data_IF_497785719387
#
_entry.id   IF_497785719387
#
_cell.length_a   1.000
_cell.length_b   1.000
_cell.length_c   1.000
_cell.angle_alpha   90.00
_cell.angle_beta   90.00
_cell.angle_gamma   90.00
#
_symmetry.space_group_name_H-M   'P 1'
#
loop_
_entity.id
_entity.type
_entity.pdbx_description
1 polymer ?
#
# COMPACT_ATOMS: atom_id res chain seq x y z
N UNK A 1 -3.92 35.70 -7.98
CA UNK A 1 -4.29 35.91 -8.78
C UNK A 1 -4.41 34.52 -9.99
N UNK A 2 -5.56 34.26 -10.90
CA UNK A 2 -5.48 33.31 -11.40
C UNK A 2 -5.11 33.82 -12.57
N UNK A 3 -4.60 32.36 -13.68
CA UNK A 3 -4.02 33.12 -14.95
C UNK A 3 -5.19 32.92 -15.78
N UNK A 4 -4.98 33.28 -17.08
CA UNK A 4 -6.23 33.30 -18.06
C UNK A 4 -6.99 31.58 -18.18
N UNK A 5 -6.43 31.12 -18.15
CA UNK A 5 -6.99 29.44 -17.73
C UNK A 5 -7.55 29.04 -16.64
N UNK A 6 -7.16 30.17 -15.61
CA UNK A 6 -8.07 30.05 -14.24
C UNK A 6 -7.39 29.09 -13.46
N UNK A 7 -5.95 28.75 -13.75
CA UNK A 7 -5.33 28.50 -12.49
C UNK A 7 -4.59 29.27 -11.86
N UNK A 8 -3.86 29.02 -10.50
CA UNK A 8 -3.13 29.47 -9.43
C UNK A 8 -1.91 29.70 -9.79
N UNK A 9 -1.53 31.40 -9.76
CA UNK A 9 -0.07 32.00 -10.23
C UNK A 9 0.66 31.15 -8.86
N UNK A 10 2.45 30.92 -9.50
CA UNK A 10 3.19 30.03 -8.45
C UNK A 10 3.75 31.72 -7.16
N UNK A 11 3.16 31.33 -5.96
CA UNK A 11 3.82 32.02 -5.61
C UNK A 11 2.47 33.33 -4.86
N UNK A 12 0.71 32.63 -5.39
CA UNK A 12 -0.01 33.33 -4.97
C UNK A 12 -0.23 33.34 -3.67
N UNK A 13 -0.62 34.54 -2.54
CA UNK A 13 -1.10 34.51 -1.11
C UNK A 13 -2.54 33.87 -1.23
N UNK A 14 -3.18 33.44 -1.94
CA UNK A 14 -4.31 32.56 -1.85
C UNK A 14 -4.63 31.35 -0.85
N UNK A 15 -3.96 31.26 0.78
CA UNK A 15 -4.29 30.53 1.46
C UNK A 15 -4.70 29.01 0.76
N UNK A 16 -4.05 28.34 0.34
CA UNK A 16 -3.48 26.47 -0.24
C UNK A 16 -3.42 26.02 0.89
N UNK A 17 -4.23 24.79 0.88
CA UNK A 17 -3.65 23.44 1.85
C UNK A 17 -1.69 23.39 1.37
N UNK A 18 -0.56 24.05 2.34
CA UNK A 18 0.38 23.78 1.93
C UNK A 18 1.41 22.56 1.90
N UNK A 19 2.07 22.32 0.69
CA UNK A 19 2.77 21.27 0.58
C UNK A 19 3.02 20.44 1.78
N UNK A 20 2.58 19.12 2.08
CA UNK A 20 2.64 18.06 3.30
C UNK A 20 2.48 18.46 4.09
N UNK A 21 1.25 19.04 4.15
CA UNK A 21 -0.49 19.37 5.42
C UNK A 21 -0.64 17.68 5.43
N UNK A 22 -0.30 17.42 7.08
CA UNK A 22 -1.21 16.33 7.70
C UNK A 22 -2.50 16.67 7.21
N UNK A 23 -3.09 15.33 6.82
CA UNK A 23 -4.62 15.36 7.58
C UNK A 23 -5.02 14.96 8.33
N UNK A 24 -5.08 15.90 9.10
CA UNK A 24 -5.64 15.94 10.68
C UNK A 24 -6.23 14.54 11.34
N UNK A 25 -7.82 14.39 10.81
CA UNK A 25 -8.44 13.40 10.96
C UNK A 25 -7.49 11.41 10.88
N UNK A 26 -6.58 11.66 10.07
CA UNK A 26 -6.18 10.98 9.96
C UNK A 26 -5.03 10.74 10.36
N UNK A 27 -4.35 11.93 11.05
CA UNK A 27 -3.05 11.98 12.26
C UNK A 27 -3.28 11.59 13.37
N UNK A 28 -4.93 12.04 13.91
CA UNK A 28 -5.34 11.39 15.44
C UNK A 28 -5.74 9.76 15.11
N UNK A 29 -6.52 9.66 14.31
CA UNK A 29 -6.53 8.22 14.40
C UNK A 29 -5.50 6.77 14.15
N UNK A 30 -4.65 7.41 13.28
CA UNK A 30 -2.92 6.83 13.58
C UNK A 30 -2.53 7.02 14.92
N UNK A 31 -2.47 7.87 15.49
CA UNK A 31 -2.05 8.57 17.23
C UNK A 31 -2.80 7.85 18.03
N UNK A 32 -4.01 8.15 18.21
CA UNK A 32 -5.13 6.75 18.43
C UNK A 32 -4.37 5.36 19.02
N UNK A 33 -4.65 5.02 17.68
CA UNK A 33 -4.16 3.71 17.39
C UNK A 33 -2.70 2.98 17.77
N UNK A 34 -1.83 3.94 17.96
CA UNK A 34 -0.42 3.68 18.16
C UNK A 34 -0.56 3.64 19.59
N UNK A 35 -1.10 4.72 20.40
CA UNK A 35 -1.16 4.73 22.15
C UNK A 35 -1.78 3.60 22.62
N UNK A 36 -3.16 2.72 21.71
CA UNK A 36 -3.73 1.94 21.91
C UNK A 36 -3.00 0.52 22.23
N UNK A 37 -2.37 0.10 20.93
CA UNK A 37 -0.79 -0.40 20.74
C UNK A 37 -0.28 -0.66 21.71
N UNK A 38 0.40 0.94 22.11
CA UNK A 38 1.85 0.76 23.24
C UNK A 38 1.38 0.93 24.30
N UNK A 39 0.10 0.63 25.08
CA UNK A 39 -0.59 0.60 26.30
C UNK A 39 -0.72 -0.74 26.24
N UNK A 40 -1.27 -1.85 25.65
CA UNK A 40 -1.26 -3.20 25.34
C UNK A 40 0.08 -4.08 25.25
N UNK A 41 1.38 -3.44 24.40
CA UNK A 41 2.33 -4.32 24.80
C UNK A 41 2.66 -5.40 25.26
N UNK A 42 2.65 -4.90 26.87
CA UNK A 42 3.06 -5.26 27.87
C UNK A 42 2.16 -6.82 28.72
N UNK A 43 0.81 -6.47 27.97
CA UNK A 43 0.06 -7.45 28.47
C UNK A 43 -0.19 -8.33 27.19
N UNK A 44 0.02 -8.34 26.08
CA UNK A 44 -0.05 -9.20 24.98
C UNK A 44 0.70 -9.95 24.67
N UNK A 45 2.08 -10.32 25.77
CA UNK A 45 2.30 -11.83 25.32
C UNK A 45 1.12 -12.62 26.82
N UNK A 46 1.11 -11.91 27.86
CA UNK A 46 0.14 -12.99 29.22
C UNK A 46 -1.17 -12.80 27.83
N UNK A 47 -1.87 -11.91 27.91
CA UNK A 47 -3.58 -12.70 27.04
C UNK A 47 -3.38 -13.66 25.39
N UNK A 48 -2.17 -13.38 25.16
CA UNK A 48 -1.42 -14.46 23.76
C UNK A 48 -1.65 -16.27 24.74
N UNK A 49 -1.18 -15.90 26.01
CA UNK A 49 -0.85 -17.35 26.59
C UNK A 49 -2.13 -17.57 27.28
N UNK A 50 -3.69 -16.95 27.46
CA UNK A 50 -4.74 -17.01 27.72
C UNK A 50 -5.63 -17.59 26.81
N UNK A 51 -5.26 -17.46 25.57
CA UNK A 51 -6.53 -18.14 24.57
C UNK A 51 -5.90 -19.70 24.74
N UNK A 52 -6.58 -19.69 23.60
CA UNK A 52 -7.38 -21.60 23.28
C UNK A 52 -6.42 -22.00 22.53
N UNK A 53 -5.73 -23.32 22.46
CA UNK A 53 -4.48 -23.99 21.25
C UNK A 53 -5.15 -23.26 20.03
N UNK A 54 -5.96 -23.68 19.90
CA UNK A 54 -6.44 -23.03 18.10
C UNK A 54 -6.60 -21.46 17.46
N UNK A 55 -7.04 -20.95 18.70
CA UNK A 55 -7.05 -19.29 18.21
C UNK A 55 -5.88 -18.87 18.26
N UNK A 56 -4.45 -19.30 19.38
CA UNK A 56 -3.29 -19.32 18.76
C UNK A 56 -2.84 -19.29 18.10
N UNK A 57 -2.89 -20.40 17.17
CA UNK A 57 -2.26 -20.84 15.87
C UNK A 57 -2.97 -20.03 15.26
N UNK A 58 -4.50 -19.18 15.06
CA UNK A 58 -4.72 -18.51 14.14
C UNK A 58 -4.10 -17.01 14.49
N UNK A 59 -3.95 -16.33 15.24
CA UNK A 59 -3.38 -15.32 15.68
C UNK A 59 -1.73 -15.55 14.58
N UNK A 60 -0.90 -16.49 15.25
CA UNK A 60 0.28 -16.63 14.81
C UNK A 60 0.29 -16.77 13.35
N UNK A 61 -0.70 -17.19 12.37
CA UNK A 61 -0.97 -17.15 11.20
C UNK A 61 -1.11 -15.88 10.31
N UNK A 62 -2.03 -15.36 11.28
CA UNK A 62 -2.31 -14.14 10.82
C UNK A 62 -1.31 -12.78 10.67
N UNK A 63 -0.41 -12.87 12.15
CA UNK A 63 0.99 -12.05 11.96
C UNK A 63 2.13 -12.55 11.11
N UNK A 64 2.24 -13.85 10.78
CA UNK A 64 2.97 -14.56 9.79
C UNK A 64 2.86 -13.74 8.37
N UNK A 65 1.35 -13.24 8.03
CA UNK A 65 1.29 -12.77 6.91
C UNK A 65 1.88 -11.43 6.91
N UNK A 66 2.16 -10.93 7.35
CA UNK A 66 3.20 -9.40 7.54
C UNK A 66 4.26 -9.49 8.18
N UNK A 67 5.15 -10.18 9.01
CA UNK A 67 6.11 -10.19 8.91
C UNK A 67 6.82 -11.13 8.33
N UNK A 68 6.36 -12.28 7.37
CA UNK A 68 7.12 -13.16 6.77
C UNK A 68 7.07 -12.78 5.42
N UNK A 69 8.13 -12.18 4.54
CA UNK A 69 7.64 -12.28 3.08
C UNK A 69 6.81 -13.47 2.30
N UNK A 70 6.24 -13.34 1.99
CA UNK A 70 5.31 -14.28 0.98
C UNK A 70 5.41 -13.66 -0.42
N UNK A 71 5.88 -14.48 -1.06
CA UNK A 71 6.28 -14.83 -2.96
C UNK A 71 4.97 -14.65 -2.92
N UNK A 72 3.99 -13.80 -3.60
CA UNK A 72 3.08 -13.56 -4.46
C UNK A 72 3.23 -14.41 -5.28
N UNK A 73 1.67 -15.40 -5.24
CA UNK A 73 1.85 -16.09 -6.71
C UNK A 73 1.02 -14.98 -7.78
N UNK A 74 2.00 -14.64 -8.40
CA UNK A 74 2.26 -13.80 -9.66
C UNK A 74 1.19 -14.36 -10.56
N UNK A 75 -0.10 -14.03 -10.49
CA UNK A 75 -1.39 -14.46 -11.68
C UNK A 75 -0.82 -13.53 -13.06
N UNK A 76 -0.63 -14.37 -14.06
CA UNK A 76 -0.37 -13.63 -15.09
C UNK A 76 -1.17 -12.33 -15.79
N UNK A 77 -2.39 -12.73 -14.97
CA UNK A 77 -3.22 -11.31 -14.87
C UNK A 77 -2.46 -10.09 -14.26
N UNK A 78 -1.90 -10.51 -13.10
CA UNK A 78 -1.75 -9.38 -12.37
C UNK A 78 -0.28 -8.42 -13.09
N UNK A 79 0.59 -9.36 -13.44
CA UNK A 79 1.55 -8.89 -13.92
C UNK A 79 1.29 -7.81 -15.62
N UNK A 80 0.17 -8.37 -16.17
CA UNK A 80 -0.37 -7.35 -17.35
C UNK A 80 -0.79 -6.17 -16.79
N UNK A 81 -1.51 -5.95 -15.76
CA UNK A 81 -1.81 -4.62 -15.01
C UNK A 81 -0.71 -4.20 -14.87
N UNK A 82 0.26 -4.49 -14.06
CA UNK A 82 1.01 -4.05 -13.54
C UNK A 82 2.43 -3.66 -14.48
N UNK A 83 2.41 -4.09 -16.15
CA UNK A 83 3.57 -3.78 -16.92
C UNK A 83 3.07 -2.69 -17.53
N UNK A 84 3.77 -1.74 -17.91
CA UNK A 84 3.82 -0.10 -18.57
C UNK A 84 3.22 -0.57 -20.42
N UNK A 85 2.43 0.11 -21.05
CA UNK A 85 2.03 -0.02 -22.11
C UNK A 85 2.94 -0.13 -23.14
N UNK A 86 4.39 0.17 -22.99
CA UNK A 86 5.65 0.08 -23.55
C UNK A 86 6.11 -0.87 -23.49
N UNK A 87 6.47 -1.30 -22.19
CA UNK A 87 6.31 -2.97 -21.96
C UNK A 87 6.11 -4.44 -22.74
N UNK A 88 4.47 -3.66 -22.71
CA UNK A 88 3.53 -4.89 -23.04
C UNK A 88 3.64 -4.71 -25.26
N UNK A 89 3.62 -3.37 -25.39
CA UNK A 89 4.24 -3.52 -26.91
C UNK A 89 5.24 -4.17 -27.29
N UNK A 90 6.41 -4.40 -26.45
CA UNK A 90 7.27 -5.05 -26.60
C UNK A 90 7.55 -6.23 -26.86
N UNK A 91 6.81 -6.63 -25.75
CA UNK A 91 6.44 -8.41 -25.63
C UNK A 91 5.79 -8.81 -27.08
N UNK A 92 4.63 -8.10 -27.07
CA UNK A 92 3.68 -8.16 -28.29
C UNK A 92 4.75 -8.66 -29.65
N UNK A 93 5.51 -7.32 -30.09
CA UNK A 93 6.20 -7.28 -30.76
C UNK A 93 7.34 -8.90 -31.43
N UNK A 94 7.64 -9.23 -29.68
CA UNK A 94 8.84 -10.50 -29.95
C UNK A 94 7.79 -11.70 -30.06
N UNK A 95 6.86 -11.74 -29.70
CA UNK A 95 6.07 -12.49 -30.17
C UNK A 95 5.71 -12.70 -31.38
N UNK A 96 4.81 -11.90 -31.86
CA UNK A 96 4.78 -11.93 -33.45
C UNK A 96 6.05 -11.91 -34.41
N UNK A 97 7.81 -11.30 -33.68
CA UNK A 97 8.43 -12.19 -34.65
C UNK A 97 8.68 -13.47 -34.52
N UNK A 98 8.85 -13.72 -33.75
CA UNK A 98 8.70 -15.56 -33.47
C UNK A 98 7.42 -16.62 -34.44
N UNK A 99 6.39 -15.89 -34.03
CA UNK A 99 5.27 -16.65 -35.16
C UNK A 99 5.67 -16.58 -36.52
N UNK A 100 6.34 -15.66 -36.68
CA UNK A 100 7.11 -14.96 -38.21
C UNK A 100 7.67 -15.81 -38.82
N UNK A 101 8.55 -16.38 -37.82
CA UNK A 101 9.75 -17.47 -38.06
C UNK A 101 9.46 -18.58 -38.03
N UNK A 102 8.47 -19.48 -37.84
CA UNK A 102 7.67 -20.28 -38.22
C UNK A 102 6.94 -20.96 -39.45
#
# INVERSE_FOLDING_TARGET
MRDESGKFTKGNNLGGRTKGAKNKVTQNIRDTFLYFINDNLETLQSDFDQLDAAARFKIIFDFAKFVIPTVKTVSFGDVLEEMSESEFNRVVEQIRAEYSKN
#
